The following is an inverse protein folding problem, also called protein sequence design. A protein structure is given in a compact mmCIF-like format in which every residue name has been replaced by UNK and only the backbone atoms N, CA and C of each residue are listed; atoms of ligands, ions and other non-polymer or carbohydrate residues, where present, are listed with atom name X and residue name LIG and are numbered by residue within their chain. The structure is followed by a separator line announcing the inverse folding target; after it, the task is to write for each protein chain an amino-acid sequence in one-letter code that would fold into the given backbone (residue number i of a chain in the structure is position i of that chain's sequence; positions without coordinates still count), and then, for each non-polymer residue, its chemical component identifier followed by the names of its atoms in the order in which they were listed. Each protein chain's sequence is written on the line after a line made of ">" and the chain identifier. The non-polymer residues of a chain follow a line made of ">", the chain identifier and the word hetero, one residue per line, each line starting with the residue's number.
data_IF_484300727673
#
_entry.id   IF_484300727673
#
_cell.length_a   1.000
_cell.length_b   1.000
_cell.length_c   1.000
_cell.angle_alpha   90.00
_cell.angle_beta   90.00
_cell.angle_gamma   90.00
#
_symmetry.space_group_name_H-M   'P 1'
#
loop_
_entity.id
_entity.type
_entity.pdbx_description
1 polymer ?
#
# COMPACT_ATOMS: atom_id res chain seq x y z
N UNK A 1 -19.35 -5.28 -9.89
CA UNK A 1 -18.26 -4.85 -9.56
C UNK A 1 -17.91 -3.53 -10.44
N UNK A 2 -18.26 -2.77 -10.40
CA UNK A 2 -18.28 -1.67 -11.80
C UNK A 2 -17.98 -0.22 -11.15
N UNK A 3 -18.53 -0.02 -9.66
CA UNK A 3 -18.47 1.03 -9.40
C UNK A 3 -17.21 2.30 -9.51
N UNK A 4 -16.29 1.57 -8.99
CA UNK A 4 -15.08 2.13 -8.60
C UNK A 4 -14.54 3.13 -9.51
N UNK A 5 -14.03 2.29 -11.31
CA UNK A 5 -13.34 2.64 -12.29
C UNK A 5 -14.52 4.62 -12.65
N UNK A 6 -15.58 4.34 -12.63
CA UNK A 6 -16.26 5.17 -13.44
C UNK A 6 -16.33 6.58 -12.67
N UNK A 7 -16.88 6.23 -11.10
CA UNK A 7 -16.76 7.47 -9.52
C UNK A 7 -15.13 8.01 -10.28
N UNK A 8 -14.08 6.76 -9.77
CA UNK A 8 -12.81 7.45 -9.94
C UNK A 8 -12.13 8.21 -11.31
N UNK A 9 -12.55 8.01 -12.34
CA UNK A 9 -12.60 8.86 -13.51
C UNK A 9 -13.22 10.33 -13.57
N UNK A 10 -14.41 10.23 -13.10
CA UNK A 10 -15.74 11.32 -12.71
C UNK A 10 -14.57 12.43 -11.66
N UNK A 11 -14.21 11.64 -10.85
CA UNK A 11 -13.42 12.70 -9.48
C UNK A 11 -11.83 12.74 -10.54
N UNK A 12 -11.38 12.32 -11.03
CA UNK A 12 -10.22 12.70 -12.03
C UNK A 12 -10.64 13.68 -12.84
N UNK A 13 -11.40 13.64 -13.65
CA UNK A 13 -11.44 15.02 -14.67
C UNK A 13 -12.05 16.26 -14.13
N UNK A 14 -12.71 15.76 -12.63
CA UNK A 14 -13.11 16.84 -12.46
C UNK A 14 -12.08 18.07 -11.36
N UNK A 15 -10.87 17.09 -11.27
CA UNK A 15 -9.77 17.57 -10.39
C UNK A 15 -8.15 17.56 -11.21
N UNK A 16 -8.21 17.46 -12.26
CA UNK A 16 -7.48 17.16 -13.37
C UNK A 16 -8.17 17.46 -14.80
N UNK A 17 -8.71 18.67 -15.01
CA UNK A 17 -9.32 19.00 -16.22
C UNK A 17 -8.41 18.82 -17.78
N UNK A 18 -7.33 19.68 -17.81
CA UNK A 18 -6.53 20.18 -18.67
C UNK A 18 -5.33 19.00 -18.70
N UNK A 19 -5.20 18.17 -17.84
CA UNK A 19 -3.62 17.21 -18.00
C UNK A 19 -3.65 16.18 -18.81
N UNK A 20 -2.31 15.51 -19.43
CA UNK A 20 -2.34 14.89 -20.28
C UNK A 20 -1.68 13.39 -19.02
N UNK A 21 -1.38 13.92 -18.28
CA UNK A 21 -1.24 12.85 -17.07
C UNK A 21 -2.24 13.16 -15.85
N UNK A 22 -2.81 12.11 -15.09
CA UNK A 22 -3.75 12.56 -14.44
C UNK A 22 -3.89 10.70 -13.14
N UNK A 23 -3.67 10.86 -11.80
CA UNK A 23 -3.26 9.60 -11.09
C UNK A 23 -4.63 9.99 -10.21
N UNK A 24 -5.58 8.86 -9.25
CA UNK A 24 -6.06 8.88 -7.90
C UNK A 24 -6.23 8.11 -7.70
N UNK A 25 -5.78 8.03 -6.25
CA UNK A 25 -6.31 7.07 -5.12
C UNK A 25 -7.51 7.23 -4.66
N UNK A 26 -8.57 6.42 -4.72
CA UNK A 26 -9.65 6.02 -3.93
C UNK A 26 -9.73 5.36 -2.88
N UNK A 27 -10.67 5.30 -1.72
CA UNK A 27 -10.56 3.84 -1.10
C UNK A 27 -10.77 2.72 -1.17
N UNK A 28 -11.26 2.73 -2.58
CA UNK A 28 -11.90 1.18 -3.29
C UNK A 28 -10.28 1.10 -4.37
N UNK A 29 -10.21 2.18 -5.19
CA UNK A 29 -9.01 1.75 -6.19
C UNK A 29 -8.31 2.97 -6.42
N UNK A 30 -7.12 2.21 -7.41
CA UNK A 30 -6.00 3.32 -8.05
C UNK A 30 -6.75 3.76 -9.46
N UNK A 31 -7.16 4.83 -9.94
CA UNK A 31 -7.02 4.81 -11.51
C UNK A 31 -5.68 6.28 -11.70
N UNK A 32 -5.18 5.44 -13.31
CA UNK A 32 -3.59 6.32 -14.04
C UNK A 32 -4.03 6.21 -15.22
N UNK A 33 -4.36 7.89 -15.69
CA UNK A 33 -4.01 8.32 -17.08
C UNK A 33 -2.59 8.75 -17.37
N UNK A 34 -1.89 7.88 -18.59
CA UNK A 34 -0.83 8.17 -18.34
C UNK A 34 -0.79 9.07 -19.48
N UNK A 35 0.41 9.96 -20.06
CA UNK A 35 1.04 10.75 -20.82
C UNK A 35 2.02 9.75 -21.87
N UNK A 36 2.32 8.76 -20.94
CA UNK A 36 3.53 7.56 -21.31
C UNK A 36 3.04 6.11 -21.23
N UNK A 37 4.08 5.23 -21.74
CA UNK A 37 3.40 3.98 -21.86
C UNK A 37 4.58 3.62 -20.71
N UNK A 38 3.40 2.82 -19.11
CA UNK A 38 3.93 3.00 -17.84
C UNK A 38 3.97 0.85 -17.71
N UNK A 39 3.28 0.02 -18.62
CA UNK A 39 3.46 -0.88 -18.33
C UNK A 39 4.43 -1.85 -18.11
N UNK A 40 4.89 -2.31 -17.06
CA UNK A 40 5.89 -3.00 -16.11
C UNK A 40 7.20 -1.90 -15.90
N UNK A 41 6.84 -0.66 -15.76
CA UNK A 41 7.65 -0.14 -15.40
C UNK A 41 7.26 0.75 -13.86
N UNK A 42 8.34 0.54 -13.05
CA UNK A 42 8.16 1.01 -11.65
C UNK A 42 8.29 2.42 -11.31
N UNK A 43 6.73 2.99 -10.77
CA UNK A 43 6.63 4.28 -10.50
C UNK A 43 6.75 3.98 -9.01
N UNK A 44 8.46 5.02 -8.47
CA UNK A 44 8.29 5.00 -7.27
C UNK A 44 8.16 6.68 -6.57
N UNK A 45 7.94 7.85 -7.46
CA UNK A 45 8.36 8.78 -7.48
C UNK A 45 7.15 9.20 -6.88
N UNK A 46 5.95 8.86 -6.82
CA UNK A 46 4.00 9.23 -6.47
C UNK A 46 4.57 8.33 -5.12
N UNK A 47 4.22 9.52 -3.58
CA UNK A 47 4.64 8.30 -2.68
C UNK A 47 3.07 9.58 -1.96
N UNK A 48 2.24 8.75 -1.05
CA UNK A 48 1.87 9.17 -0.11
C UNK A 48 1.03 8.29 1.32
N UNK A 49 1.34 8.87 2.26
CA UNK A 49 1.12 7.84 3.99
C UNK A 49 0.02 8.40 4.49
N UNK A 50 -1.02 7.50 4.79
CA UNK A 50 -1.94 8.35 5.63
C UNK A 50 -2.11 7.25 6.81
N UNK A 51 -1.41 7.87 7.78
CA UNK A 51 -1.15 7.48 8.98
C UNK A 51 -1.93 7.76 10.19
N UNK A 52 -2.45 6.92 10.99
CA UNK A 52 -3.29 7.29 12.30
C UNK A 52 -2.47 7.96 13.38
N UNK A 53 -2.71 9.07 13.46
CA UNK A 53 -1.85 9.79 14.48
C UNK A 53 -1.96 9.48 16.22
N UNK A 54 -3.26 8.68 16.33
CA UNK A 54 -3.17 7.91 17.90
C UNK A 54 -2.01 7.18 18.03
N UNK A 55 -1.47 7.67 19.34
CA UNK A 55 -0.18 7.16 19.98
C UNK A 55 -0.02 5.45 20.26
N UNK A 56 0.56 4.68 20.28
CA UNK A 56 0.61 3.80 20.47
C UNK A 56 1.74 3.00 21.02
N UNK A 57 1.61 2.94 22.08
CA UNK A 57 3.21 2.88 23.09
C UNK A 57 3.24 1.34 23.02
N UNK A 58 4.26 0.80 22.17
CA UNK A 58 4.72 -0.75 22.10
C UNK A 58 6.12 -0.81 21.49
N UNK A 59 7.27 -0.53 21.90
CA UNK A 59 8.54 -0.86 21.32
C UNK A 59 9.11 -1.80 20.63
N UNK A 60 7.78 -3.36 20.67
CA UNK A 60 8.41 -4.22 19.77
C UNK A 60 7.18 -4.65 18.87
N UNK A 61 6.29 -3.25 18.65
CA UNK A 61 5.27 -3.29 17.65
C UNK A 61 6.15 -3.53 16.05
N UNK A 62 7.51 -2.57 15.92
CA UNK A 62 7.87 -3.17 14.85
C UNK A 62 8.86 -3.84 14.08
N UNK A 63 8.94 -4.81 14.87
CA UNK A 63 9.44 -5.82 14.52
C UNK A 63 8.49 -6.85 14.10
N UNK A 64 7.36 -7.04 15.15
CA UNK A 64 6.11 -7.60 14.59
C UNK A 64 6.08 -7.64 13.00
N UNK A 65 5.84 -6.23 12.96
CA UNK A 65 5.17 -5.15 11.83
C UNK A 65 5.89 -5.36 10.91
N UNK A 66 7.49 -5.68 10.69
CA UNK A 66 8.01 -5.95 10.10
C UNK A 66 8.77 -6.92 9.33
N UNK A 67 8.31 -8.10 10.31
CA UNK A 67 8.16 -10.14 9.95
C UNK A 67 6.83 -10.00 8.86
N UNK A 68 5.93 -9.76 9.78
CA UNK A 68 4.66 -9.96 9.11
C UNK A 68 4.99 -9.21 7.59
N UNK A 69 5.05 -7.80 7.21
CA UNK A 69 5.14 -7.16 6.35
C UNK A 69 6.36 -8.38 4.68
N UNK A 70 7.47 -8.58 5.55
CA UNK A 70 8.39 -9.41 4.82
C UNK A 70 7.89 -10.67 4.60
N UNK A 71 7.15 -11.40 4.97
CA UNK A 71 6.55 -12.39 4.54
C UNK A 71 5.18 -12.16 3.86
N UNK A 72 4.46 -11.21 3.72
CA UNK A 72 3.61 -10.67 2.84
C UNK A 72 3.56 -10.16 1.65
N UNK A 73 5.05 -9.33 1.54
CA UNK A 73 5.83 -9.03 0.25
C UNK A 73 6.38 -10.51 -0.42
N UNK A 74 7.17 -11.15 0.06
CA UNK A 74 7.60 -12.52 -0.20
C UNK A 74 6.02 -13.36 -0.80
N UNK A 75 4.74 -13.64 -0.31
CA UNK A 75 3.78 -14.17 -0.59
C UNK A 75 3.10 -13.79 -1.97
N UNK A 76 3.13 -11.98 -1.67
CA UNK A 76 2.91 -10.98 -3.04
C UNK A 76 3.67 -11.39 -4.32
N UNK A 77 4.58 -11.28 -3.97
CA UNK A 77 5.25 -10.81 -5.18
C UNK A 77 5.94 -12.42 -6.28
N UNK A 78 5.71 -13.95 -5.21
CA UNK A 78 5.86 -14.94 -5.47
C UNK A 78 4.41 -15.40 -6.35
N UNK A 79 3.11 -14.95 -6.20
CA UNK A 79 1.84 -14.85 -6.45
C UNK A 79 1.16 -13.84 -7.33
N UNK A 80 -0.14 -13.45 -6.61
CA UNK A 80 -0.93 -12.80 -7.15
C UNK A 80 -0.74 -11.61 -7.32
N UNK A 81 0.16 -10.93 -6.73
CA UNK A 81 0.79 -9.73 -6.70
C UNK A 81 -0.17 -8.58 -5.66
N UNK A 82 -0.92 -9.58 -4.46
CA UNK A 82 -1.53 -9.74 -3.32
C UNK A 82 -1.01 -10.25 -2.46
N UNK A 83 -0.80 -9.65 -0.73
CA UNK A 83 -1.31 -10.63 0.53
C UNK A 83 -1.74 -10.14 1.57
N UNK A 84 -2.48 -10.31 2.49
CA UNK A 84 -2.62 -10.50 3.24
C UNK A 84 -2.53 -11.30 4.81
N UNK A 85 -2.23 -10.70 5.74
CA UNK A 85 -1.83 -11.53 7.06
C UNK A 85 -1.99 -11.09 8.64
N UNK A 86 -1.82 -12.03 9.15
CA UNK A 86 -1.83 -11.25 10.82
C UNK A 86 -0.08 -11.69 11.90
N UNK A 87 -0.30 -11.05 12.61
CA UNK A 87 0.55 -11.05 13.50
C UNK A 87 0.50 -11.53 14.74
N UNK A 88 0.80 -11.98 15.70
CA UNK A 88 0.23 -11.37 17.35
C UNK A 88 2.23 -11.25 17.97
N UNK A 89 2.14 -10.19 19.13
CA UNK A 89 2.83 -10.08 19.65
C UNK A 89 2.98 -10.75 20.88
N UNK A 90 3.72 -10.58 21.73
CA UNK A 90 4.15 -11.06 23.13
C UNK A 90 2.83 -10.57 24.05
N UNK A 91 2.32 -9.71 23.74
CA UNK A 91 1.34 -8.96 25.08
C UNK A 91 -0.25 -9.83 24.45
N UNK A 92 0.14 -10.36 23.26
CA UNK A 92 -1.56 -10.88 22.41
C UNK A 92 -2.16 -9.67 21.63
N UNK A 93 -1.32 -8.85 21.56
CA UNK A 93 -1.85 -7.60 20.57
C UNK A 93 -2.25 -8.83 19.24
N UNK A 94 -2.81 -8.28 18.15
CA UNK A 94 -2.74 -8.74 16.61
C UNK A 94 -2.64 -7.75 15.79
N UNK A 95 -2.06 -7.71 15.06
CA UNK A 95 -1.40 -6.67 13.77
C UNK A 95 -1.98 -7.50 12.66
N UNK A 96 -3.05 -6.89 11.86
CA UNK A 96 -3.24 -7.04 10.45
C UNK A 96 -2.70 -6.28 8.86
N UNK A 97 -2.47 -6.92 8.68
CA UNK A 97 -1.23 -6.43 7.34
C UNK A 97 -1.88 -7.02 5.55
N UNK A 98 -1.52 -5.66 4.88
CA UNK A 98 -1.99 -6.23 3.31
C UNK A 98 -0.95 -5.48 2.39
N UNK A 99 -1.03 -6.30 1.79
CA UNK A 99 0.05 -5.53 0.20
C UNK A 99 -0.59 -5.97 -0.81
N UNK A 100 0.00 -4.87 -2.11
CA UNK A 100 -0.56 -5.05 -3.13
C UNK A 100 0.13 -4.20 -3.82
N UNK A 101 0.43 -5.23 -5.45
CA UNK A 101 1.26 -4.58 -6.48
C UNK A 101 0.12 -4.87 -7.69
N UNK A 102 0.42 -3.62 -8.41
CA UNK A 102 -0.31 -3.70 -9.74
C UNK A 102 -0.08 -4.22 -10.47
N UNK A 103 -1.00 -4.59 -11.52
CA UNK A 103 -1.16 -6.64 -11.70
C UNK A 103 -0.20 -6.33 -13.55
N UNK A 104 0.46 -5.08 -13.87
CA UNK A 104 1.18 -4.69 -15.07
C UNK A 104 3.01 -4.79 -14.47
N UNK A 105 3.01 -5.37 -13.34
CA UNK A 105 4.25 -5.35 -12.83
C UNK A 105 4.63 -6.65 -12.75
N UNK A 106 6.10 -7.20 -12.84
CA UNK A 106 7.24 -8.75 -12.67
C UNK A 106 6.56 -8.69 -10.91
N UNK A 107 7.14 -9.69 -10.30
CA UNK A 107 7.28 -10.34 -9.44
C UNK A 107 8.26 -9.57 -8.33
N UNK A 108 9.21 -9.62 -9.27
CA UNK A 108 10.45 -9.23 -8.95
C UNK A 108 10.45 -7.08 -8.75
N UNK A 109 9.40 -6.86 -9.85
CA UNK A 109 9.24 -5.58 -9.79
C UNK A 109 8.37 -5.07 -8.26
N UNK A 110 7.26 -5.96 -8.21
CA UNK A 110 6.34 -5.99 -7.15
C UNK A 110 7.24 -5.88 -6.06
N UNK A 111 8.51 -7.10 -5.53
CA UNK A 111 8.84 -7.23 -4.71
C UNK A 111 10.06 -6.07 -4.04
N UNK A 112 10.13 -5.34 -5.01
CA UNK A 112 10.98 -4.18 -4.80
C UNK A 112 10.53 -2.88 -4.42
N UNK A 113 9.36 -2.93 -5.29
CA UNK A 113 8.22 -1.64 -4.63
C UNK A 113 7.76 -1.98 -2.87
N UNK A 114 7.26 -2.77 -2.84
CA UNK A 114 6.99 -3.30 -1.71
C UNK A 114 8.03 -3.37 -0.08
N UNK A 115 9.32 -3.88 -0.39
CA UNK A 115 10.20 -3.50 0.43
C UNK A 115 11.09 -2.15 1.01
N UNK A 116 10.74 -1.26 -0.37
CA UNK A 116 10.80 0.26 -0.26
C UNK A 116 9.76 0.44 0.62
N UNK A 117 8.48 0.17 0.19
CA UNK A 117 7.22 1.01 0.56
C UNK A 117 7.14 0.54 2.40
N UNK A 118 7.76 -1.01 2.25
CA UNK A 118 7.84 -1.37 3.69
C UNK A 118 8.45 -0.49 4.58
N UNK A 119 9.99 -0.30 4.52
CA UNK A 119 10.82 0.51 4.90
C UNK A 119 10.46 1.57 5.15
N UNK A 120 10.02 2.61 4.01
CA UNK A 120 9.98 3.98 4.59
C UNK A 120 8.48 4.55 4.87
N UNK A 121 7.30 3.23 4.94
CA UNK A 121 6.53 3.12 5.86
C UNK A 121 6.83 2.51 7.47
N UNK A 122 7.62 1.80 7.62
CA UNK A 122 7.77 1.40 9.60
C UNK A 122 8.41 2.86 10.23
N UNK A 123 9.46 3.31 9.45
CA UNK A 123 10.12 4.68 9.73
C UNK A 123 9.00 5.82 9.93
N UNK A 124 7.96 5.63 9.41
CA UNK A 124 6.84 6.90 10.13
C UNK A 124 6.06 6.27 11.16
N UNK A 125 5.86 5.16 11.46
CA UNK A 125 4.96 4.30 12.34
C UNK A 125 5.54 4.17 13.51
N UNK A 126 6.87 4.37 14.20
CA UNK A 126 7.45 3.86 15.37
C UNK A 126 6.59 4.12 16.44
N UNK A 127 5.66 4.89 17.04
CA UNK A 127 4.62 5.27 17.74
C UNK A 127 3.07 5.64 17.79
N UNK A 128 2.44 4.82 16.45
CA UNK A 128 1.02 5.03 16.35
C UNK A 128 0.41 3.74 15.89
N UNK A 129 -0.75 3.71 15.85
CA UNK A 129 -1.70 2.62 15.63
C UNK A 129 -1.76 1.68 13.96
N UNK A 130 -0.88 2.64 12.97
CA UNK A 130 -0.40 2.10 12.05
C UNK A 130 -1.31 2.74 10.96
N UNK A 131 -1.22 2.81 9.70
CA UNK A 131 -1.58 3.12 8.41
C UNK A 131 -1.70 2.72 7.42
N UNK A 132 -1.34 3.02 6.08
CA UNK A 132 -1.26 2.85 4.77
C UNK A 132 0.22 3.89 4.11
N UNK A 133 0.52 3.40 3.58
CA UNK A 133 1.63 3.88 2.17
C UNK A 133 1.44 3.71 1.08
N UNK A 134 0.98 4.33 0.06
CA UNK A 134 0.92 4.38 -1.16
C UNK A 134 1.43 4.73 -2.10
N UNK A 135 2.18 3.73 -3.15
CA UNK A 135 3.30 4.25 -4.12
C UNK A 135 2.48 4.38 -5.17
N UNK A 136 3.61 4.40 -6.85
CA UNK A 136 2.89 4.13 -7.90
C UNK A 136 2.16 2.96 -8.03
N UNK A 137 3.25 2.04 -8.23
CA UNK A 137 3.01 0.92 -8.26
C UNK A 137 2.23 -0.53 -7.11
N UNK A 138 2.40 0.02 -5.95
CA UNK A 138 2.30 -0.74 -4.72
C UNK A 138 1.78 -0.38 -3.81
N UNK A 139 1.01 -0.83 -2.94
CA UNK A 139 0.41 -0.68 -1.75
C UNK A 139 0.54 -1.39 -0.17
N UNK A 140 0.31 -0.48 0.29
CA UNK A 140 0.90 -1.31 2.02
C UNK A 140 -0.14 -0.71 2.89
N UNK A 141 -1.20 -2.18 3.83
CA UNK A 141 -1.83 -1.44 4.85
C UNK A 141 -1.62 -1.68 6.35
N UNK A 142 -1.26 -1.09 7.26
CA UNK A 142 -1.12 -1.51 8.56
C UNK A 142 -2.27 -1.49 9.43
N UNK A 143 -3.05 -2.32 10.39
CA UNK A 143 -4.41 -2.01 11.32
C UNK A 143 -3.98 -2.60 12.40
N UNK A 144 -4.56 -2.32 13.26
CA UNK A 144 -4.80 -3.10 15.38
C UNK A 144 -6.08 -3.90 15.40
N UNK A 145 -6.88 -3.76 14.15
CA UNK A 145 -7.93 -4.70 13.89
C UNK A 145 -8.20 -5.15 12.80
N UNK A 146 -9.03 -5.97 12.55
CA UNK A 146 -9.69 -6.69 11.38
C UNK A 146 -10.12 -6.02 10.21
N UNK A 147 -9.90 -6.04 9.25
CA UNK A 147 -10.39 -5.25 8.19
C UNK A 147 -11.09 -5.83 6.63
N UNK A 148 -10.56 -7.16 6.71
CA UNK A 148 -10.46 -8.38 5.77
C UNK A 148 -11.25 -9.31 6.59
#
# INVERSE_FOLDING_TARGET
>A
MQKCPSKAGLQLRKRCPLNQEAKIWTTDCLLKYPNENFFGKIDMDNRVYLINPDFYENTQFLSYARDLFTQLCLKASSGPLYAQGKQKNLNGQTFFGSVEGTKDLSGTHCKSCLDVATNEFLSRVHEIRGGRAIFGNCYIRLKLYRYF
#
